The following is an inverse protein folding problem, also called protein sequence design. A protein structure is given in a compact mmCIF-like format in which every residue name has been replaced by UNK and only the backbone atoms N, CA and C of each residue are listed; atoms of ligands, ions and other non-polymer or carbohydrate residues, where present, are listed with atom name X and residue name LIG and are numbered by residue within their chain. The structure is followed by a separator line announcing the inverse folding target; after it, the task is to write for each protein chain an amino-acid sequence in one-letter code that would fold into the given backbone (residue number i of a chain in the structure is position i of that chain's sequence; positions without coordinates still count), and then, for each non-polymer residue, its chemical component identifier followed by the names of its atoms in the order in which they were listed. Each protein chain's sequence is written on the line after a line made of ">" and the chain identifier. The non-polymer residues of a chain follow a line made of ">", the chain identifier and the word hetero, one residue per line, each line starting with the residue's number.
data_IF_595845468803
#
_entry.id   IF_595845468803
#
_cell.length_a   1.000
_cell.length_b   1.000
_cell.length_c   1.000
_cell.angle_alpha   90.00
_cell.angle_beta   90.00
_cell.angle_gamma   90.00
#
_symmetry.space_group_name_H-M   'P 1'
#
loop_
_entity.id
_entity.type
_entity.pdbx_description
1 polymer ?
#
# COMPACT_ATOMS: atom_id res chain seq x y z
N UNK A 1 8.90 13.93 -2.93
CA UNK A 1 9.23 14.32 -1.61
C UNK A 1 9.26 12.77 -0.57
N UNK A 2 9.42 13.20 1.08
CA UNK A 2 9.52 12.09 1.85
C UNK A 2 8.27 10.98 1.11
N UNK A 3 7.42 11.33 1.20
CA UNK A 3 5.60 10.32 0.80
C UNK A 3 5.81 9.07 0.10
N UNK A 4 6.99 9.83 -1.58
CA UNK A 4 7.11 9.21 -2.55
C UNK A 4 8.69 8.44 -2.17
N UNK A 5 9.17 8.45 -1.55
CA UNK A 5 10.18 8.19 -1.11
C UNK A 5 10.20 6.78 -0.22
N UNK A 6 8.92 7.27 0.76
CA UNK A 6 8.62 6.01 1.36
C UNK A 6 7.78 4.96 0.65
N UNK A 7 7.03 5.01 -0.62
CA UNK A 7 6.21 4.55 -1.03
C UNK A 7 7.14 4.16 -1.80
N UNK A 8 8.28 4.25 -2.71
CA UNK A 8 9.24 3.80 -3.34
C UNK A 8 10.04 2.75 -2.59
N UNK A 9 9.98 2.74 -1.47
CA UNK A 9 10.80 1.85 -0.81
C UNK A 9 9.82 0.26 -0.40
N UNK A 10 8.37 0.48 -0.56
CA UNK A 10 7.66 -0.52 -0.29
C UNK A 10 7.42 -1.39 -1.67
N UNK A 11 7.36 -0.06 -3.06
CA UNK A 11 7.23 -0.74 -4.02
C UNK A 11 8.43 -1.64 -4.67
N UNK A 12 10.04 -1.43 -4.15
CA UNK A 12 10.89 -2.38 -4.09
C UNK A 12 10.74 -3.52 -3.90
N UNK A 13 9.97 -3.65 -2.41
CA UNK A 13 9.83 -5.01 -1.79
C UNK A 13 8.70 -5.95 -2.54
N UNK A 14 7.54 -5.02 -3.34
CA UNK A 14 6.51 -5.53 -3.88
C UNK A 14 7.29 -6.12 -5.27
N UNK A 15 8.21 -5.04 -5.97
CA UNK A 15 8.61 -5.96 -7.10
C UNK A 15 10.04 -6.98 -6.94
N UNK A 16 10.58 -7.13 -6.01
CA UNK A 16 11.56 -8.38 -5.47
C UNK A 16 10.37 -9.68 -5.05
N UNK A 17 9.26 -9.12 -4.50
CA UNK A 17 8.93 -10.44 -4.03
C UNK A 17 7.70 -10.85 -4.87
N UNK A 18 7.17 -10.15 -6.12
CA UNK A 18 6.34 -10.62 -7.14
C UNK A 18 7.03 -10.70 -8.53
N UNK A 19 8.82 -10.59 -8.31
CA UNK A 19 9.54 -10.57 -9.84
C UNK A 19 8.74 -9.87 -11.27
N UNK A 20 7.58 -9.03 -10.90
CA UNK A 20 7.17 -7.72 -11.31
C UNK A 20 7.18 -6.23 -11.28
N UNK A 21 7.54 -5.85 -12.09
CA UNK A 21 7.54 -3.95 -12.26
C UNK A 21 6.68 -3.53 -12.32
N UNK A 22 6.80 -2.43 -10.73
CA UNK A 22 5.81 -1.69 -10.26
C UNK A 22 5.57 -0.42 -10.97
N UNK A 23 4.49 0.57 -10.64
CA UNK A 23 4.14 1.70 -11.11
C UNK A 23 3.72 2.44 -10.23
N UNK A 24 4.11 3.77 -9.60
CA UNK A 24 4.00 4.30 -8.53
C UNK A 24 3.23 5.59 -9.24
N UNK A 25 1.78 5.76 -8.90
CA UNK A 25 0.83 7.14 -9.56
C UNK A 25 1.13 8.46 -9.15
N UNK A 26 0.71 9.70 -9.14
CA UNK A 26 0.50 10.68 -8.70
C UNK A 26 0.32 11.21 -7.18
N UNK A 27 -0.88 10.21 -6.25
CA UNK A 27 -0.83 9.75 -5.50
C UNK A 27 -0.72 9.10 -4.39
N UNK A 28 0.52 8.15 -4.83
CA UNK A 28 1.43 7.41 -4.33
C UNK A 28 0.34 5.68 -4.02
N UNK A 29 -0.22 5.18 -5.09
CA UNK A 29 -0.34 3.82 -5.05
C UNK A 29 0.45 3.32 -6.19
N UNK A 30 0.08 1.95 -5.98
CA UNK A 30 1.27 1.02 -6.13
C UNK A 30 0.65 0.06 -7.00
N UNK A 31 0.89 -0.21 -8.03
CA UNK A 31 0.07 -0.56 -9.27
C UNK A 31 1.20 -1.89 -9.64
N UNK A 32 0.67 -3.09 -10.41
CA UNK A 32 1.39 -3.79 -10.66
C UNK A 32 0.22 -4.92 -11.96
N UNK A 33 1.08 -4.67 -12.90
CA UNK A 33 0.24 -5.01 -14.24
C UNK A 33 -1.00 -4.61 -14.35
N UNK A 34 -1.41 -3.14 -14.12
CA UNK A 34 -1.81 -1.71 -14.29
C UNK A 34 -3.24 -2.12 -13.23
N UNK A 35 -2.98 -3.12 -12.27
CA UNK A 35 -3.98 -3.48 -10.82
C UNK A 35 -3.49 -2.34 -9.57
N UNK A 36 -4.41 -1.71 -8.90
CA UNK A 36 -3.66 -1.01 -7.52
C UNK A 36 -3.38 -2.64 -6.96
N UNK A 37 -2.20 -2.31 -5.99
CA UNK A 37 -1.87 -3.42 -5.01
C UNK A 37 -1.45 -2.73 -3.52
N UNK A 38 -1.45 -1.38 -3.84
CA UNK A 38 -1.32 -0.88 -2.65
C UNK A 38 -1.70 0.95 -2.51
N UNK A 39 -1.73 1.62 -1.69
CA UNK A 39 -2.56 3.09 -1.75
C UNK A 39 -1.81 3.11 -0.25
N UNK A 40 -1.16 4.57 -0.16
CA UNK A 40 -0.93 5.39 0.86
C UNK A 40 -1.39 6.64 1.57
N UNK A 41 -1.59 6.86 2.50
CA UNK A 41 -2.57 8.35 3.30
C UNK A 41 -1.51 9.22 3.66
N UNK A 42 -1.39 10.05 4.17
CA UNK A 42 -0.54 11.25 4.89
C UNK A 42 -1.39 12.09 5.51
N UNK A 43 -0.72 12.42 7.06
CA UNK A 43 -1.11 13.58 7.83
C UNK A 43 -0.11 13.62 8.32
N UNK A 44 0.08 15.16 8.00
CA UNK A 44 1.24 16.30 8.63
C UNK A 44 0.55 17.31 9.31
N UNK A 45 1.17 17.25 10.52
CA UNK A 45 0.50 18.88 11.79
C UNK A 45 2.24 18.89 12.36
N UNK A 46 2.01 18.16 13.67
CA UNK A 46 3.32 18.51 14.43
C UNK A 46 4.11 16.92 13.66
N UNK A 47 3.56 16.53 13.55
CA UNK A 47 4.43 15.14 13.30
C UNK A 47 3.98 14.74 12.03
N UNK A 48 4.80 13.91 11.45
CA UNK A 48 4.89 13.46 9.72
C UNK A 48 4.56 11.24 9.69
N UNK A 49 2.83 11.30 9.56
CA UNK A 49 3.02 10.07 9.40
C UNK A 49 2.03 9.62 7.96
N UNK A 50 3.09 8.73 7.83
CA UNK A 50 2.94 7.85 6.43
C UNK A 50 2.27 6.48 6.99
N UNK A 51 1.28 6.47 6.29
CA UNK A 51 0.17 5.03 6.41
C UNK A 51 0.03 4.21 5.12
N UNK A 52 0.37 2.99 4.70
CA UNK A 52 0.24 2.41 3.60
C UNK A 52 -0.53 1.19 4.27
N UNK A 53 -1.61 0.60 3.12
CA UNK A 53 -2.39 -0.45 2.80
C UNK A 53 -1.65 -1.47 1.95
N UNK A 54 -1.26 -2.99 1.94
CA UNK A 54 -0.71 -3.43 0.83
C UNK A 54 -1.62 -4.67 0.69
N UNK A 55 -2.33 -4.99 -0.37
CA UNK A 55 -3.51 -6.31 -0.81
C UNK A 55 -2.35 -7.30 -1.28
N UNK A 56 -1.89 -8.14 0.08
CA UNK A 56 -1.37 -9.31 0.04
C UNK A 56 -2.17 -10.42 -0.41
N UNK A 57 -3.19 -11.12 0.80
CA UNK A 57 -4.39 -11.76 0.46
C UNK A 57 -6.15 -11.65 1.02
N UNK A 58 -6.08 -10.47 0.32
CA UNK A 58 -7.43 -9.95 1.09
C UNK A 58 -8.84 -10.72 0.62
N UNK A 59 -9.47 -11.09 1.06
CA UNK A 59 -10.96 -11.35 0.41
C UNK A 59 -11.19 -10.09 -0.61
N UNK A 60 -11.18 -10.09 -2.12
CA UNK A 60 -11.47 -8.96 -3.11
C UNK A 60 -13.10 -9.02 -3.05
N UNK A 61 -13.80 -10.40 -3.17
CA UNK A 61 -15.14 -10.16 -3.09
C UNK A 61 -15.88 -9.56 -2.23
N UNK A 62 -15.67 -9.80 -0.91
CA UNK A 62 -15.62 -8.62 0.22
C UNK A 62 -15.25 -7.40 0.47
N UNK A 63 -14.15 -6.98 -0.18
CA UNK A 63 -13.96 -5.85 -0.29
C UNK A 63 -14.70 -4.61 -1.52
N UNK A 64 -14.92 -5.37 -2.87
CA UNK A 64 -15.78 -4.82 -3.51
C UNK A 64 -17.16 -4.73 -3.63
N UNK A 65 -17.43 -5.48 -2.57
CA UNK A 65 -19.15 -5.85 -1.97
C UNK A 65 -19.48 -4.43 -0.86
N UNK A 66 -18.12 -4.06 0.27
CA UNK A 66 -17.91 -2.73 0.84
C UNK A 66 -18.07 -1.43 0.32
N UNK A 67 -17.17 -1.70 -0.56
CA UNK A 67 -16.58 -0.61 -1.10
C UNK A 67 -17.99 0.26 -2.22
N UNK A 68 -18.74 -0.76 -2.26
CA UNK A 68 -20.01 -0.41 -3.48
C UNK A 68 -21.09 0.83 -2.74
N UNK A 69 -20.46 1.77 -1.46
CA UNK A 69 -21.34 2.54 -1.03
C UNK A 69 -21.84 2.89 -1.92
N UNK A 70 -23.58 4.07 -1.08
CA UNK A 70 -24.43 4.72 -2.07
C UNK A 70 -23.98 5.93 -2.89
N UNK A 71 -24.41 6.56 -3.85
CA UNK A 71 -23.49 7.09 -5.04
C UNK A 71 -23.80 8.41 -3.75
N UNK A 72 -22.58 8.87 -4.08
CA UNK A 72 -22.50 10.97 -3.50
C UNK A 72 -23.79 11.71 -3.86
N UNK A 73 -24.49 12.34 -3.64
CA UNK A 73 -25.43 13.35 -3.72
C UNK A 73 -24.76 14.04 -4.98
N UNK A 74 -24.81 14.69 -5.89
CA UNK A 74 -24.43 15.70 -6.66
C UNK A 74 -24.05 16.77 -5.97
N UNK A 75 -24.90 16.87 -4.76
CA UNK A 75 -24.51 18.39 -3.98
C UNK A 75 -23.80 18.12 -2.89
N UNK A 76 -22.93 17.30 -2.50
CA UNK A 76 -22.19 16.93 -1.53
C UNK A 76 -20.65 17.30 -2.35
N UNK A 77 -20.16 18.50 -1.85
CA UNK A 77 -18.95 18.92 -1.72
C UNK A 77 -18.07 19.02 -0.61
N UNK A 78 -18.42 18.51 0.53
CA UNK A 78 -18.37 18.45 2.15
C UNK A 78 -16.69 17.43 2.61
N UNK A 79 -16.57 16.43 1.02
CA UNK A 79 -15.38 15.20 1.07
C UNK A 79 -14.61 14.88 0.02
N UNK A 80 -13.38 14.40 -0.05
CA UNK A 80 -12.45 13.98 -0.77
C UNK A 80 -13.33 12.90 -1.65
N UNK A 81 -14.00 12.56 -3.36
CA UNK A 81 -14.48 11.46 -3.42
C UNK A 81 -13.27 10.42 -3.45
N UNK A 82 -13.47 9.15 -3.14
CA UNK A 82 -12.63 7.84 -3.54
C UNK A 82 -13.22 8.07 -4.99
N UNK A 83 -11.29 7.73 -5.49
CA UNK A 83 -11.17 7.19 -6.87
C UNK A 83 -11.21 5.51 -7.03
N UNK A 84 -12.11 5.01 -7.41
CA UNK A 84 -11.92 3.44 -7.83
C UNK A 84 -10.84 3.19 -8.22
N UNK A 85 -10.30 1.97 -7.98
CA UNK A 85 -8.98 1.36 -9.21
C UNK A 85 -9.51 -0.13 -9.05
N UNK A 86 -9.06 -1.02 -10.45
CA UNK A 86 -9.03 -1.92 -9.99
C UNK A 86 -8.17 -3.01 -8.95
N UNK A 87 -8.11 -3.73 -8.30
CA UNK A 87 -7.00 -4.03 -7.37
C UNK A 87 -6.59 -5.82 -7.87
N UNK A 88 -5.84 -6.16 -7.10
CA UNK A 88 -5.38 -7.45 -6.77
C UNK A 88 -4.44 -7.49 -5.39
N UNK A 89 -4.52 -8.72 -5.06
CA UNK A 89 -3.43 -9.42 -4.48
C UNK A 89 -2.45 -9.79 -4.81
N UNK A 90 -1.36 -9.67 -3.74
CA UNK A 90 0.11 -10.10 -3.99
C UNK A 90 0.11 -11.40 -4.26
N UNK A 91 -0.59 -12.36 -3.78
CA UNK A 91 -0.83 -13.72 -3.52
C UNK A 91 -0.89 -14.09 -5.07
N UNK A 92 -1.85 -13.36 -5.75
CA UNK A 92 -1.70 -13.52 -7.44
C UNK A 92 -0.86 -13.64 -8.28
N UNK A 93 0.40 -12.61 -7.68
CA UNK A 93 1.51 -12.75 -8.76
C UNK A 93 2.63 -14.01 -8.23
N UNK A 94 2.43 -14.14 -6.81
CA UNK A 94 3.84 -14.91 -5.66
C UNK A 94 2.73 -15.69 -4.95
N UNK A 95 2.54 -16.97 -5.54
CA UNK A 95 1.05 -17.84 -4.91
C UNK A 95 2.17 -18.28 -3.27
N UNK A 96 3.35 -17.62 -3.18
CA UNK A 96 3.84 -18.53 -1.66
C UNK A 96 4.30 -17.12 -1.13
N UNK A 97 3.81 -16.35 -1.07
CA UNK A 97 4.16 -15.10 -0.67
C UNK A 97 2.68 -14.86 0.78
N UNK A 98 3.49 -15.08 2.22
CA UNK A 98 2.68 -14.72 3.15
C UNK A 98 2.94 -13.53 3.63
N UNK A 99 1.68 -13.35 4.65
CA UNK A 99 1.51 -11.71 5.38
C UNK A 99 2.83 -11.94 5.98
N UNK A 100 3.55 -12.48 6.93
CA UNK A 100 4.75 -12.84 7.87
C UNK A 100 5.74 -12.81 6.58
N UNK A 101 5.85 -12.99 5.86
CA UNK A 101 6.92 -13.16 5.18
C UNK A 101 7.37 -11.33 4.22
N UNK A 102 6.18 -11.16 3.90
CA UNK A 102 6.14 -9.76 3.82
C UNK A 102 6.54 -9.17 4.50
N UNK A 103 6.07 -9.12 5.83
CA UNK A 103 5.88 -7.93 6.85
C UNK A 103 7.57 -7.87 7.22
N UNK A 104 8.18 -9.07 7.48
CA UNK A 104 9.85 -9.62 7.41
C UNK A 104 10.67 -8.88 6.51
N UNK A 105 10.47 -8.43 5.56
CA UNK A 105 10.98 -8.42 4.34
C UNK A 105 10.71 -6.53 3.77
N UNK A 106 9.14 -6.21 3.94
CA UNK A 106 9.24 -4.64 4.30
C UNK A 106 10.03 -3.98 5.77
N UNK A 107 10.39 -4.52 6.70
CA UNK A 107 11.38 -4.47 8.05
C UNK A 107 12.27 -4.38 7.54
N UNK A 108 12.99 -5.01 7.28
CA UNK A 108 14.89 -5.44 6.42
C UNK A 108 14.52 -4.48 6.00
N UNK A 109 13.77 -4.15 5.18
CA UNK A 109 13.89 -3.21 3.82
C UNK A 109 14.31 -1.48 4.09
N UNK A 110 12.96 -1.37 4.93
CA UNK A 110 13.03 0.23 5.61
C UNK A 110 14.00 0.27 6.34
N UNK A 111 14.78 -0.90 7.46
CA UNK A 111 15.68 -0.93 8.33
C UNK A 111 17.00 -0.20 7.53
N UNK A 112 17.40 -0.76 6.21
CA UNK A 112 18.91 -1.09 5.71
C UNK A 112 18.56 0.52 5.17
N UNK A 113 17.29 0.55 4.61
CA UNK A 113 17.61 2.25 3.25
C UNK A 113 16.95 3.42 4.08
N UNK A 114 16.79 3.10 5.80
CA UNK A 114 16.53 4.26 6.50
C UNK A 114 18.01 4.56 7.76
N UNK A 115 18.81 3.73 7.44
CA UNK A 115 20.01 3.61 8.04
C UNK A 115 18.86 3.66 9.50
N UNK A 116 18.19 2.91 10.73
CA UNK A 116 17.53 2.51 11.53
C UNK A 116 17.91 0.93 11.85
N UNK A 117 17.97 1.08 13.99
CA UNK A 117 18.27 -0.41 13.83
C UNK A 117 17.41 -0.91 14.07
N UNK A 118 17.33 -2.48 13.74
CA UNK A 118 15.89 -3.13 13.12
C UNK A 118 14.87 -3.19 14.67
N UNK A 119 15.68 -2.94 16.00
CA UNK A 119 15.32 -2.83 17.19
C UNK A 119 14.30 -1.52 17.84
N UNK A 120 14.61 -0.65 16.64
CA UNK A 120 13.81 0.52 16.53
C UNK A 120 12.32 0.33 16.16
N UNK A 121 12.27 -0.52 14.96
CA UNK A 121 11.16 -0.86 14.09
C UNK A 121 10.32 -2.27 15.22
N UNK A 122 9.06 -1.62 15.60
CA UNK A 122 8.46 -2.30 16.41
C UNK A 122 6.97 -2.87 15.45
N UNK A 123 7.11 -4.16 15.60
CA UNK A 123 5.74 -4.48 14.88
C UNK A 123 5.31 -5.11 16.44
N UNK A 124 3.85 -4.43 16.59
CA UNK A 124 3.17 -5.03 17.55
C UNK A 124 1.59 -4.38 16.41
N UNK A 125 1.04 -5.82 16.71
CA UNK A 125 -0.38 -5.71 16.61
C UNK A 125 -0.69 -7.28 17.00
#
# INVERSE_FOLDING_TARGET
>A
DETRYLTSLISEVIEKETHESTIINERNGIFVKGKKVAGSSVAVSKNFLYHISVLVNADLNILNKILQGRPYEANEKRFVKSIKSEVTNLKELNPSISIESFKNHVKEHLAKNLHLKIQQITSSF
#
